data_IF_042155565836
#
_entry.id   IF_042155565836
#
_cell.length_a   1.000
_cell.length_b   1.000
_cell.length_c   1.000
_cell.angle_alpha   90.00
_cell.angle_beta   90.00
_cell.angle_gamma   90.00
#
_symmetry.space_group_name_H-M   'P 1'
#
loop_
_entity.id
_entity.type
_entity.pdbx_description
1 polymer ?
#
# COMPACT_ATOMS: atom_id res chain seq x y z
N UNK A 1 -70.12 28.63 18.24
CA UNK A 1 -68.84 28.65 19.02
C UNK A 1 -68.10 26.99 19.39
N UNK A 2 -66.70 27.35 19.95
CA UNK A 2 -66.18 28.42 19.76
C UNK A 2 -64.63 27.71 18.98
N UNK A 3 -64.18 29.09 18.72
CA UNK A 3 -62.29 29.14 18.62
C UNK A 3 -61.31 28.23 17.62
N UNK A 4 -60.72 28.91 16.83
CA UNK A 4 -59.45 29.18 16.34
C UNK A 4 -58.76 29.00 17.84
N UNK A 5 -57.05 28.29 17.91
CA UNK A 5 -56.08 28.55 18.20
C UNK A 5 -54.86 28.09 18.03
N UNK A 6 -53.90 28.83 17.29
CA UNK A 6 -52.72 28.26 16.50
C UNK A 6 -51.98 28.20 18.03
N UNK A 7 -51.12 27.50 17.56
CA UNK A 7 -49.90 27.53 18.78
C UNK A 7 -48.66 26.84 17.73
N UNK A 8 -48.07 28.23 18.20
CA UNK A 8 -46.11 28.16 17.51
C UNK A 8 -45.82 27.65 18.47
N UNK A 9 -44.52 26.71 17.74
CA UNK A 9 -43.25 26.41 18.46
C UNK A 9 -42.71 27.08 18.14
N UNK A 10 -42.52 27.84 19.41
CA UNK A 10 -41.40 28.61 19.89
C UNK A 10 -40.12 27.93 20.19
N UNK A 11 -39.02 28.30 18.66
CA UNK A 11 -37.67 27.59 18.93
C UNK A 11 -36.85 28.59 20.45
N UNK A 12 -37.10 27.31 21.70
CA UNK A 12 -35.98 27.79 22.83
C UNK A 12 -34.45 28.13 22.32
N UNK A 13 -34.27 28.62 22.11
CA UNK A 13 -33.13 29.06 21.96
C UNK A 13 -32.06 28.74 22.93
N UNK A 14 -30.99 27.40 23.70
CA UNK A 14 -30.62 26.92 24.16
C UNK A 14 -29.20 27.95 24.31
N UNK A 15 -28.79 28.99 25.04
CA UNK A 15 -27.78 29.69 25.39
C UNK A 15 -26.37 28.61 25.63
N UNK A 16 -26.02 29.16 25.07
CA UNK A 16 -24.22 29.56 24.66
C UNK A 16 -23.60 29.71 26.03
N UNK A 17 -23.67 28.34 26.85
CA UNK A 17 -22.73 28.57 28.16
C UNK A 17 -21.63 28.08 27.59
N UNK A 18 -20.40 29.26 27.99
CA UNK A 18 -18.67 29.01 27.74
C UNK A 18 -18.45 27.97 28.52
N UNK A 19 -17.72 26.99 27.40
CA UNK A 19 -17.02 25.66 27.66
C UNK A 19 -15.92 26.56 27.90
N UNK A 20 -14.86 26.65 28.78
CA UNK A 20 -13.48 26.73 28.52
C UNK A 20 -12.93 26.28 27.68
N UNK A 21 -12.21 27.50 27.27
CA UNK A 21 -11.27 27.08 25.81
C UNK A 21 -10.47 26.05 25.54
N UNK A 22 -10.25 24.94 25.53
CA UNK A 22 -9.39 24.07 25.49
C UNK A 22 -7.96 24.96 25.59
N UNK A 23 -7.31 24.84 26.81
CA UNK A 23 -5.88 24.96 27.07
C UNK A 23 -5.00 24.18 25.87
N UNK A 24 -4.78 24.43 24.83
CA UNK A 24 -3.79 23.78 24.32
C UNK A 24 -2.42 23.91 24.48
N UNK A 25 -2.65 22.42 25.62
CA UNK A 25 -1.17 21.97 26.17
C UNK A 25 -0.25 22.49 24.98
N UNK A 26 0.70 23.72 25.17
CA UNK A 26 1.88 23.54 24.09
C UNK A 26 2.58 22.44 24.14
N UNK A 27 2.77 21.71 22.58
CA UNK A 27 3.11 20.44 22.42
C UNK A 27 4.74 20.75 22.87
N UNK A 28 4.67 20.65 23.55
CA UNK A 28 6.13 19.91 24.59
C UNK A 28 6.81 19.04 23.01
N UNK A 29 7.66 19.92 22.22
CA UNK A 29 8.32 18.80 21.17
C UNK A 29 9.63 18.51 21.70
N UNK A 30 8.95 17.06 22.58
CA UNK A 30 9.72 15.82 22.67
C UNK A 30 10.39 15.69 21.68
N UNK A 31 11.87 15.92 21.10
CA UNK A 31 12.32 15.42 20.38
C UNK A 31 12.82 13.95 20.77
N UNK A 32 11.93 12.84 20.32
CA UNK A 32 11.59 11.82 20.74
C UNK A 32 12.86 11.13 19.56
N UNK A 33 14.49 10.41 20.33
CA UNK A 33 15.11 10.16 19.53
C UNK A 33 15.26 8.82 19.26
N UNK A 34 13.97 8.47 18.45
CA UNK A 34 14.03 7.08 17.71
C UNK A 34 14.98 6.63 17.39
N UNK A 35 15.33 5.44 18.01
CA UNK A 35 16.73 4.82 17.88
C UNK A 35 16.47 4.10 16.30
N UNK A 36 17.76 4.04 16.03
CA UNK A 36 17.72 3.81 14.29
C UNK A 36 17.13 2.42 14.01
N UNK A 37 16.56 1.76 13.38
CA UNK A 37 15.88 0.50 13.04
C UNK A 37 15.82 0.50 11.70
N UNK A 38 16.77 0.51 10.78
CA UNK A 38 17.32 -0.20 9.86
C UNK A 38 16.09 0.16 8.19
N UNK A 39 15.02 -0.84 8.40
CA UNK A 39 14.21 -0.27 7.40
C UNK A 39 12.93 1.00 7.66
N UNK A 40 12.93 0.89 8.93
CA UNK A 40 11.81 2.51 9.32
C UNK A 40 12.86 3.69 9.35
N UNK A 41 14.60 3.48 9.48
CA UNK A 41 15.27 4.99 9.76
C UNK A 41 14.87 5.76 8.02
N UNK A 42 14.78 5.21 6.70
CA UNK A 42 14.83 5.34 5.31
C UNK A 42 13.19 6.38 5.65
N UNK A 43 12.33 5.91 6.48
CA UNK A 43 11.21 6.49 5.71
C UNK A 43 10.84 7.92 6.96
N UNK A 44 11.78 7.52 7.80
CA UNK A 44 11.46 8.26 9.41
C UNK A 44 12.32 9.56 8.86
N UNK A 45 12.04 10.19 8.17
CA UNK A 45 13.01 11.63 8.06
C UNK A 45 12.20 12.28 8.68
N UNK A 46 11.02 12.28 9.72
CA UNK A 46 10.45 13.95 10.04
C UNK A 46 10.17 13.66 11.59
N UNK A 47 10.50 12.65 12.61
CA UNK A 47 10.26 11.80 13.54
C UNK A 47 8.96 12.31 13.79
N UNK A 48 7.89 12.21 12.57
CA UNK A 48 6.24 12.03 12.86
C UNK A 48 5.52 11.14 12.46
N UNK A 49 6.57 10.54 11.34
CA UNK A 49 5.66 9.06 11.05
C UNK A 49 6.28 7.72 11.66
N UNK A 50 4.56 7.75 11.84
CA UNK A 50 3.96 6.76 13.16
C UNK A 50 3.90 5.05 12.18
N UNK A 51 4.02 5.33 10.35
CA UNK A 51 3.89 4.11 9.72
C UNK A 51 3.95 4.14 8.61
N UNK A 52 4.25 3.06 7.35
CA UNK A 52 4.89 3.20 6.38
C UNK A 52 4.37 1.89 5.50
N UNK A 53 4.68 2.07 4.09
CA UNK A 53 4.26 0.90 3.35
C UNK A 53 6.02 0.85 2.86
N UNK A 54 6.63 -0.39 2.57
CA UNK A 54 7.58 -1.02 1.85
C UNK A 54 7.21 -1.78 1.37
N UNK A 55 7.04 -1.54 0.08
CA UNK A 55 6.39 -1.78 -1.66
C UNK A 55 7.53 -2.40 -1.92
N UNK A 56 9.01 -2.50 -1.63
CA UNK A 56 9.86 -3.36 -2.57
C UNK A 56 9.73 -4.80 -1.72
N UNK A 57 9.82 -4.48 -0.65
CA UNK A 57 9.63 -5.97 0.51
C UNK A 57 8.11 -6.50 0.73
N UNK A 58 7.27 -5.89 0.15
CA UNK A 58 5.78 -5.94 0.10
C UNK A 58 5.87 -6.43 1.98
N UNK A 59 5.98 -4.89 2.99
CA UNK A 59 5.88 -4.49 4.26
C UNK A 59 5.37 -3.84 3.93
N UNK A 60 4.09 -3.67 5.52
CA UNK A 60 3.82 -2.72 5.65
C UNK A 60 4.04 -2.53 7.55
N UNK A 61 4.66 -1.45 7.90
CA UNK A 61 4.85 -1.43 9.42
C UNK A 61 4.32 -0.02 9.99
N UNK A 62 4.19 -0.09 11.22
CA UNK A 62 3.86 0.76 11.99
C UNK A 62 4.48 0.59 13.56
N UNK A 63 4.82 2.22 14.04
CA UNK A 63 5.50 2.50 15.49
C UNK A 63 4.34 2.59 16.73
N UNK A 64 4.60 2.23 17.67
CA UNK A 64 3.72 2.61 18.93
C UNK A 64 4.71 3.24 20.01
N UNK A 65 3.93 4.14 20.40
CA UNK A 65 5.07 5.17 21.52
C UNK A 65 3.92 4.63 22.46
N UNK A 66 4.78 4.56 23.94
CA UNK A 66 3.77 4.78 25.24
C UNK A 66 4.63 5.19 26.58
N UNK A 67 4.50 6.22 27.04
CA UNK A 67 4.35 6.55 28.39
C UNK A 67 4.05 6.46 29.73
N UNK A 68 4.74 6.14 30.64
CA UNK A 68 4.01 5.35 32.09
C UNK A 68 3.37 6.64 32.19
N UNK A 69 2.38 6.20 33.39
CA UNK A 69 1.38 7.61 33.75
C UNK A 69 2.19 8.37 34.86
N UNK A 70 2.37 9.63 35.23
CA UNK A 70 2.98 9.99 36.45
C UNK A 70 2.13 9.58 37.64
N UNK A 71 1.87 8.90 38.11
CA UNK A 71 1.36 8.29 39.30
C UNK A 71 2.06 6.78 39.27
N UNK A 72 2.10 6.27 38.33
CA UNK A 72 2.79 5.16 38.56
C UNK A 72 4.13 5.11 39.56
N UNK A 73 3.59 4.03 41.15
CA UNK A 73 4.33 4.44 41.59
C UNK A 73 5.18 3.50 41.86
N UNK A 74 5.34 2.30 41.15
CA UNK A 74 6.39 1.21 40.98
C UNK A 74 6.72 1.23 39.57
N UNK A 75 7.87 1.10 39.72
CA UNK A 75 8.93 1.21 38.18
C UNK A 75 8.82 -0.31 37.10
N UNK A 76 7.90 -1.31 37.60
CA UNK A 76 8.23 -2.34 36.94
C UNK A 76 6.41 -2.54 36.65
N UNK A 77 5.88 -1.30 37.30
CA UNK A 77 4.09 -1.66 36.95
C UNK A 77 4.40 -0.23 35.65
N UNK A 78 4.95 0.72 36.25
CA UNK A 78 4.99 2.35 34.94
C UNK A 78 5.64 1.13 33.46
N UNK A 79 6.95 0.64 33.61
CA UNK A 79 6.94 -0.20 32.22
C UNK A 79 5.96 -1.45 31.55
N UNK A 80 5.31 -1.68 32.22
CA UNK A 80 4.18 -2.94 31.69
C UNK A 80 3.01 -2.31 31.24
N UNK A 81 3.03 -0.77 31.97
CA UNK A 81 1.37 0.24 31.33
C UNK A 81 2.68 0.89 30.28
N UNK A 82 3.19 1.00 30.10
CA UNK A 82 4.25 1.84 28.93
C UNK A 82 4.47 1.12 27.85
N UNK A 83 4.57 -0.30 27.80
CA UNK A 83 4.26 -1.48 27.03
C UNK A 83 3.26 -1.84 26.45
N UNK A 84 1.90 -1.65 27.06
CA UNK A 84 0.64 -1.81 26.60
C UNK A 84 0.01 -0.58 25.81
N UNK A 85 0.53 0.84 26.47
CA UNK A 85 0.64 1.82 26.03
C UNK A 85 0.89 1.65 24.13
N UNK A 86 2.03 1.66 24.38
CA UNK A 86 3.28 1.48 23.07
C UNK A 86 2.27 0.50 22.32
N UNK A 87 2.00 -0.82 22.55
CA UNK A 87 1.52 -1.65 21.61
C UNK A 87 -0.02 -1.13 21.29
N UNK A 88 -0.88 -0.61 21.77
CA UNK A 88 -2.16 -0.44 21.71
C UNK A 88 -1.94 1.00 20.35
N UNK A 89 -0.91 1.96 20.75
CA UNK A 89 -0.47 2.98 19.64
C UNK A 89 -0.42 2.06 18.29
N UNK A 90 0.94 1.74 18.57
CA UNK A 90 1.49 0.66 17.38
C UNK A 90 -0.16 -0.11 16.43
N UNK A 91 -0.85 -0.82 17.33
CA UNK A 91 -1.82 -1.33 16.33
C UNK A 91 -3.10 -0.41 15.75
N UNK A 92 -2.92 0.89 16.13
CA UNK A 92 -3.57 2.31 15.72
C UNK A 92 -3.06 2.49 14.59
N UNK A 93 -1.65 3.01 14.68
CA UNK A 93 -1.00 3.28 13.56
C UNK A 93 -0.78 2.51 12.55
N UNK A 94 -0.67 1.01 12.69
CA UNK A 94 -1.07 -0.03 11.28
C UNK A 94 -2.28 0.14 10.90
N UNK A 95 -3.34 -0.09 12.12
CA UNK A 95 -4.73 0.07 10.60
C UNK A 95 -5.12 1.25 10.04
N UNK A 96 -4.41 2.66 10.70
CA UNK A 96 -4.14 3.70 9.48
C UNK A 96 -3.54 3.78 8.05
N UNK A 97 -2.31 2.54 8.15
CA UNK A 97 -1.37 2.68 7.54
C UNK A 97 -2.30 1.37 6.42
N UNK A 98 -2.59 0.61 6.66
CA UNK A 98 -3.36 -0.56 6.51
C UNK A 98 -4.67 0.08 5.24
N UNK A 99 -5.28 0.83 6.38
CA UNK A 99 -6.77 1.52 5.45
C UNK A 99 -6.28 2.15 4.50
N UNK A 100 -5.02 3.09 4.40
CA UNK A 100 -4.54 4.12 3.56
C UNK A 100 -3.86 3.43 2.57
N UNK A 101 -3.86 2.24 2.05
CA UNK A 101 -3.34 1.36 1.43
C UNK A 101 -4.58 1.31 0.02
N UNK A 102 -3.61 1.95 -0.94
CA UNK A 102 -3.99 2.02 -2.49
C UNK A 102 -4.11 0.71 -3.31
N UNK A 103 -5.26 -0.12 -3.31
CA UNK A 103 -5.62 -1.35 -3.95
C UNK A 103 -6.02 -1.13 -5.67
N UNK A 104 -6.35 0.39 -5.76
CA UNK A 104 -6.31 0.68 -6.83
C UNK A 104 -6.46 1.87 -7.09
N UNK A 105 -6.31 2.76 -8.44
CA UNK A 105 -6.13 4.53 -8.64
C UNK A 105 -7.22 4.92 -8.09
N UNK A 106 -8.66 4.48 -7.71
CA UNK A 106 -9.44 4.72 -7.40
C UNK A 106 -10.23 4.48 -5.70
N UNK A 107 -9.39 3.53 -5.22
CA UNK A 107 -10.07 2.59 -4.03
C UNK A 107 -8.90 2.39 -3.20
N UNK A 108 -9.01 2.26 -2.26
CA UNK A 108 -8.12 2.13 -0.71
C UNK A 108 -8.65 1.12 0.26
N UNK A 109 -8.13 0.06 1.03
CA UNK A 109 -8.66 -0.98 1.53
C UNK A 109 -9.71 -0.32 2.92
N UNK A 110 -9.81 1.25 2.87
CA UNK A 110 -10.52 1.58 3.82
C UNK A 110 -11.99 1.34 2.46
N UNK A 111 -12.26 1.88 1.56
CA UNK A 111 -12.92 2.04 0.44
C UNK A 111 -13.76 0.35 0.64
N UNK A 112 -12.51 -0.53 0.27
CA UNK A 112 -13.58 -2.10 0.21
C UNK A 112 -13.72 -2.18 1.50
N UNK A 113 -13.70 -1.81 2.32
CA UNK A 113 -13.48 -2.29 4.03
C UNK A 113 -14.83 -2.03 4.41
N UNK A 114 -15.33 -0.40 3.97
CA UNK A 114 -16.47 0.11 4.12
C UNK A 114 -17.47 -0.96 2.93
N UNK A 115 -17.49 -1.07 2.52
CA UNK A 115 -18.10 -1.60 1.02
C UNK A 115 -18.51 -3.34 0.94
N UNK A 116 -17.61 -3.96 1.99
CA UNK A 116 -17.89 -5.08 2.75
C UNK A 116 -17.22 -5.61 3.84
N UNK A 117 -18.45 -6.15 4.44
CA UNK A 117 -18.42 -6.92 5.47
C UNK A 117 -17.39 -7.72 6.06
N UNK A 118 -17.65 -8.96 4.93
CA UNK A 118 -16.61 -9.92 5.03
C UNK A 118 -15.14 -9.23 4.84
N UNK A 119 -14.87 -8.61 3.97
CA UNK A 119 -13.61 -7.90 4.13
C UNK A 119 -13.13 -6.95 4.84
N UNK A 120 -13.95 -5.90 5.85
CA UNK A 120 -14.10 -5.30 7.11
C UNK A 120 -13.36 -6.20 8.33
N UNK A 121 -14.09 -7.70 8.20
CA UNK A 121 -13.59 -8.56 9.35
C UNK A 121 -12.46 -8.93 9.21
N UNK A 122 -11.96 -9.55 8.06
CA UNK A 122 -10.49 -10.15 7.42
C UNK A 122 -9.66 -9.41 7.53
N UNK A 123 -9.68 -8.27 6.90
CA UNK A 123 -8.76 -7.05 7.64
C UNK A 123 -8.62 -6.79 8.94
N UNK A 124 -9.50 -6.79 9.66
CA UNK A 124 -10.13 -6.21 11.08
C UNK A 124 -8.84 -7.60 11.74
N UNK A 125 -9.05 -9.16 11.09
CA UNK A 125 -8.43 -9.98 11.98
C UNK A 125 -7.27 -9.95 11.46
N UNK A 126 -6.86 -9.62 10.66
CA UNK A 126 -5.42 -9.62 9.71
C UNK A 126 -4.58 -8.19 10.49
N UNK A 127 -4.87 -6.90 11.19
CA UNK A 127 -3.99 -6.34 11.89
C UNK A 127 -4.26 -6.90 13.07
N UNK A 128 -4.95 -7.61 13.88
CA UNK A 128 -4.73 -7.65 15.26
C UNK A 128 -3.81 -8.86 15.17
N UNK A 129 -3.31 -9.68 14.18
CA UNK A 129 -2.48 -10.89 13.68
C UNK A 129 -1.52 -10.22 13.67
N UNK A 130 -1.27 -8.83 13.41
CA UNK A 130 0.24 -8.56 13.20
C UNK A 130 0.98 -8.72 14.16
N UNK A 131 2.69 -8.79 13.87
CA UNK A 131 3.54 -9.06 14.59
C UNK A 131 4.69 -8.26 15.13
N UNK A 132 4.72 -8.02 16.88
CA UNK A 132 5.61 -7.13 17.07
C UNK A 132 7.05 -7.74 16.51
N UNK A 133 8.10 -7.10 15.67
CA UNK A 133 9.33 -7.50 15.02
C UNK A 133 10.30 -6.65 16.11
N UNK A 134 10.07 -5.41 16.57
CA UNK A 134 11.11 -5.11 18.10
C UNK A 134 10.27 -4.13 19.17
N UNK A 135 10.58 -4.44 20.09
CA UNK A 135 10.50 -3.66 21.39
C UNK A 135 11.82 -2.89 22.32
N UNK A 136 11.50 -1.51 22.72
CA UNK A 136 12.30 -1.18 23.45
C UNK A 136 11.75 -0.18 24.58
N UNK A 137 12.82 -0.28 25.79
CA UNK A 137 11.90 0.83 26.92
C UNK A 137 13.33 1.86 26.65
N UNK A 138 13.02 3.14 26.57
CA UNK A 138 13.31 4.15 26.55
C UNK A 138 13.98 4.40 27.68
N UNK A 139 15.42 5.64 28.41
CA UNK A 139 15.73 5.60 29.35
C UNK A 139 14.97 6.81 30.15
N UNK A 140 13.88 7.43 29.51
CA UNK A 140 13.14 8.27 30.13
C UNK A 140 11.60 7.39 30.71
N UNK A 141 11.96 6.07 30.77
CA UNK A 141 10.70 5.07 31.24
C UNK A 141 9.80 4.80 30.29
N UNK A 142 9.50 5.73 28.91
CA UNK A 142 8.78 5.57 27.52
C UNK A 142 9.02 4.23 27.11
N UNK A 143 8.10 3.55 26.31
CA UNK A 143 8.74 2.23 25.72
C UNK A 143 8.09 2.39 24.16
N UNK A 144 8.68 1.87 23.27
CA UNK A 144 8.36 1.75 21.92
C UNK A 144 8.17 0.01 21.22
N UNK A 145 7.05 0.18 20.29
CA UNK A 145 7.18 -1.26 19.39
C UNK A 145 6.91 -0.51 18.22
N UNK A 146 7.19 -1.67 17.55
CA UNK A 146 7.40 -1.79 15.70
C UNK A 146 6.86 -2.93 15.33
N UNK A 147 5.14 -2.99 14.70
CA UNK A 147 4.82 -3.82 14.38
C UNK A 147 5.03 -3.77 12.67
N UNK A 148 4.78 -5.45 12.31
CA UNK A 148 4.68 -5.84 10.53
C UNK A 148 3.22 -6.03 10.21
N UNK A 149 3.16 -6.18 9.07
CA UNK A 149 2.13 -6.49 8.35
C UNK A 149 2.26 -6.82 7.16
N UNK A 150 2.13 -8.01 5.84
CA UNK A 150 2.57 -8.27 5.08
C UNK A 150 1.52 -8.00 3.78
N UNK A 151 1.89 -7.10 2.57
CA UNK A 151 0.64 -6.98 1.65
C UNK A 151 0.52 -8.19 1.13
N UNK A 152 1.24 -9.21 0.66
CA UNK A 152 1.34 -10.37 0.10
C UNK A 152 1.39 -11.75 0.71
N UNK A 153 1.02 -12.78 0.03
CA UNK A 153 1.29 -13.99 0.80
C UNK A 153 -0.43 -14.55 1.27
N UNK A 154 -0.48 -15.88 1.86
CA UNK A 154 -2.18 -16.32 2.04
C UNK A 154 -2.47 -15.28 3.70
N UNK A 155 -1.41 -14.98 4.61
CA UNK A 155 -1.61 -14.14 5.62
C UNK A 155 -1.49 -12.89 5.42
N UNK A 156 -1.47 -12.36 4.38
CA UNK A 156 -0.80 -10.60 3.55
C UNK A 156 -2.69 -9.94 3.52
N UNK A 157 -2.40 -8.69 3.09
CA UNK A 157 -3.30 -7.93 3.16
C UNK A 157 -4.15 -8.23 1.79
N UNK A 158 -3.48 -8.98 0.66
CA UNK A 158 -4.19 -8.98 -0.83
C UNK A 158 -5.18 -10.54 -0.16
N UNK A 159 -4.71 -11.17 0.33
CA UNK A 159 -5.83 -12.37 1.06
C UNK A 159 -6.89 -12.00 1.65
N UNK A 160 -6.64 -10.84 2.30
CA UNK A 160 -8.35 -10.35 3.03
C UNK A 160 -9.16 -9.54 2.00
N UNK A 161 -8.50 -9.13 1.23
CA UNK A 161 -9.00 -8.53 -0.11
C UNK A 161 -10.06 -9.19 -1.21
N UNK A 162 -9.11 -10.11 -1.64
CA UNK A 162 -10.00 -11.61 -2.30
C UNK A 162 -11.54 -11.74 -1.76
N UNK A 163 -12.98 -11.39 -2.12
CA UNK A 163 -13.76 -11.53 -1.81
C UNK A 163 -14.60 -11.27 -2.99
N UNK A 164 -14.15 -10.54 -4.00
CA UNK A 164 -14.46 -10.25 -5.37
C UNK A 164 -13.84 -10.14 -6.53
N UNK A 165 -13.22 -11.92 -6.97
CA UNK A 165 -12.48 -11.62 -7.46
C UNK A 165 -13.49 -11.84 -8.77
N UNK A 166 -12.95 -11.16 -10.44
CA UNK A 166 -13.68 -11.74 -11.35
C UNK A 166 -13.74 -13.13 -11.70
N UNK A 167 -15.23 -13.32 -11.47
CA UNK A 167 -15.43 -14.92 -11.71
C UNK A 167 -14.73 -15.64 -13.32
N UNK A 168 -14.33 -15.10 -14.07
CA UNK A 168 -13.63 -15.30 -15.68
C UNK A 168 -12.32 -14.44 -15.56
N UNK A 169 -11.01 -15.23 -15.95
CA UNK A 169 -9.74 -14.76 -16.07
C UNK A 169 -9.72 -14.25 -17.65
N UNK A 170 -9.15 -13.55 -18.20
CA UNK A 170 -9.39 -12.86 -19.21
C UNK A 170 -7.84 -13.77 -20.19
N UNK A 171 -8.23 -14.09 -21.16
CA UNK A 171 -6.58 -14.85 -22.37
C UNK A 171 -6.00 -12.93 -22.21
N UNK A 172 -4.70 -13.30 -22.34
CA UNK A 172 -3.77 -11.86 -22.55
C UNK A 172 -4.59 -11.26 -24.15
N UNK A 173 -4.51 -10.14 -24.56
CA UNK A 173 -4.41 -9.79 -25.90
C UNK A 173 -3.46 -10.10 -26.57
N UNK A 174 -3.79 -10.50 -27.81
CA UNK A 174 -2.32 -10.38 -28.57
C UNK A 174 -2.36 -9.24 -29.37
N UNK A 175 -0.79 -8.94 -30.01
CA UNK A 175 -0.37 -7.96 -30.69
C UNK A 175 -0.95 -7.35 -31.58
N UNK A 176 -1.35 -6.23 -32.31
CA UNK A 176 -2.27 -5.42 -33.13
C UNK A 176 -1.77 -6.05 -34.65
N UNK A 177 -2.82 -6.65 -35.26
CA UNK A 177 -2.71 -7.33 -36.68
C UNK A 177 -1.50 -6.90 -37.54
N UNK A 178 -1.19 -5.32 -37.47
CA UNK A 178 -0.49 -4.35 -38.44
C UNK A 178 1.46 -4.59 -37.38
N UNK A 179 1.39 -5.25 -36.54
CA UNK A 179 2.55 -5.32 -35.99
C UNK A 179 3.43 -6.64 -36.52
N UNK A 180 4.17 -6.30 -37.24
CA UNK A 180 5.68 -7.16 -37.84
C UNK A 180 6.12 -7.26 -36.70
N UNK A 181 6.45 -8.76 -36.37
CA UNK A 181 7.78 -8.90 -35.26
C UNK A 181 9.08 -8.64 -36.13
N UNK A 182 10.15 -8.42 -35.29
CA UNK A 182 11.34 -8.16 -36.17
C UNK A 182 11.94 -9.66 -36.66
N UNK A 183 12.34 -10.06 -37.65
CA UNK A 183 12.61 -11.10 -38.37
C UNK A 183 13.74 -11.77 -37.62
N UNK A 184 14.57 -11.23 -36.80
CA UNK A 184 15.74 -11.94 -36.16
C UNK A 184 14.80 -12.17 -34.80
N UNK A 185 15.31 -13.83 -34.67
CA UNK A 185 14.76 -14.01 -33.39
C UNK A 185 15.29 -13.53 -32.27
N UNK A 186 13.98 -12.79 -31.61
CA UNK A 186 13.89 -12.03 -30.19
C UNK A 186 14.49 -12.67 -29.18
N UNK A 187 15.20 -12.28 -28.33
CA UNK A 187 15.60 -12.91 -26.97
C UNK A 187 14.46 -13.49 -26.69
N UNK A 188 14.41 -14.64 -25.75
CA UNK A 188 13.01 -15.01 -25.13
C UNK A 188 13.16 -14.21 -23.33
N UNK A 189 12.79 -13.33 -23.41
CA UNK A 189 12.91 -12.34 -22.33
C UNK A 189 11.73 -13.23 -21.17
N UNK A 190 12.41 -13.02 -20.39
CA UNK A 190 11.89 -13.43 -19.04
C UNK A 190 11.20 -12.71 -18.01
N UNK A 191 10.80 -11.78 -18.38
CA UNK A 191 10.36 -10.52 -17.32
C UNK A 191 9.67 -9.26 -18.23
N UNK A 192 9.39 -7.90 -18.00
CA UNK A 192 9.62 -7.03 -18.33
C UNK A 192 9.86 -5.57 -17.26
N UNK A 193 10.48 -4.57 -17.48
CA UNK A 193 10.80 -3.42 -16.46
C UNK A 193 10.15 -2.46 -16.98
N UNK A 194 9.25 -1.53 -16.84
CA UNK A 194 8.69 -0.30 -17.14
C UNK A 194 9.46 0.61 -16.14
N UNK A 195 10.05 1.28 -17.27
CA UNK A 195 10.83 2.59 -16.83
C UNK A 195 9.87 3.99 -16.93
N UNK A 196 9.26 3.89 -15.34
CA UNK A 196 8.55 4.92 -15.18
C UNK A 196 9.01 6.59 -14.44
N UNK A 197 10.35 6.70 -14.74
CA UNK A 197 11.39 7.90 -13.83
C UNK A 197 11.07 8.95 -14.28
N UNK A 198 10.85 9.84 -13.02
CA UNK A 198 10.43 11.35 -13.79
C UNK A 198 9.11 11.37 -13.78
N UNK A 199 8.16 10.59 -14.13
CA UNK A 199 6.54 10.82 -14.18
C UNK A 199 5.82 10.66 -13.30
N UNK A 200 6.30 10.62 -11.59
CA UNK A 200 5.34 10.97 -10.19
C UNK A 200 4.40 9.30 -10.47
N UNK A 201 4.87 8.22 -10.55
CA UNK A 201 4.01 6.86 -10.59
C UNK A 201 3.75 6.77 -8.98
N UNK A 202 2.46 6.46 -8.84
CA UNK A 202 1.46 6.50 -7.69
C UNK A 202 1.85 4.62 -7.13
N UNK A 203 2.11 4.33 -6.25
CA UNK A 203 2.05 2.94 -5.96
C UNK A 203 0.76 2.34 -5.43
N UNK A 204 0.01 1.43 -6.28
CA UNK A 204 -0.89 0.24 -5.62
C UNK A 204 -0.69 -1.06 -5.84
N UNK A 205 -1.72 -1.44 -5.14
CA UNK A 205 -1.82 -3.28 -5.05
C UNK A 205 -1.84 -4.07 -6.54
N UNK A 206 -2.63 -3.04 -7.47
CA UNK A 206 -3.77 -3.69 -8.45
C UNK A 206 -2.96 -2.36 -9.92
N UNK A 207 -1.73 -2.33 -10.36
CA UNK A 207 -1.85 -1.31 -11.57
C UNK A 207 -2.26 -1.94 -12.70
N UNK A 208 -2.00 -1.31 -13.12
CA UNK A 208 -2.09 -1.72 -14.82
C UNK A 208 -0.89 -1.14 -15.85
N UNK A 209 -1.43 -1.65 -17.17
CA UNK A 209 0.07 -1.49 -18.07
C UNK A 209 -1.09 -0.47 -19.42
N UNK A 210 -1.29 0.24 -19.69
CA UNK A 210 -2.52 0.94 -20.80
C UNK A 210 -1.24 1.26 -22.06
N UNK A 211 -2.03 1.11 -23.61
CA UNK A 211 -0.96 1.60 -24.76
C UNK A 211 -2.02 2.93 -24.78
N UNK A 212 -1.25 3.83 -25.52
CA UNK A 212 -1.93 5.52 -26.12
C UNK A 212 -3.05 5.07 -26.40
N UNK A 213 -3.63 3.83 -26.73
CA UNK A 213 -5.22 3.91 -27.28
C UNK A 213 -5.81 3.20 -26.44
N UNK A 214 -5.71 3.56 -25.20
CA UNK A 214 -6.61 3.14 -24.06
C UNK A 214 -6.45 1.45 -23.39
N UNK A 215 -5.81 0.61 -24.70
CA UNK A 215 -6.19 -1.03 -24.58
C UNK A 215 -5.33 -1.22 -23.09
N UNK A 216 -6.18 -2.27 -22.60
CA UNK A 216 -5.14 -2.65 -21.20
C UNK A 216 -4.44 -3.46 -21.33
N UNK A 217 -3.09 -3.20 -21.64
CA UNK A 217 -1.66 -4.33 -21.95
C UNK A 217 -1.58 -5.94 -21.11
N UNK A 218 -1.61 -4.68 -19.59
CA UNK A 218 -1.61 -6.06 -18.42
C UNK A 218 -2.47 -5.52 -17.48
N UNK A 219 -3.05 -6.35 -16.60
CA UNK A 219 -3.77 -5.95 -15.54
C UNK A 219 -4.66 -7.41 -14.51
N UNK A 220 -5.17 -7.30 -13.78
CA UNK A 220 -5.80 -8.55 -12.73
C UNK A 220 -6.68 -9.03 -13.73
N UNK A 221 -7.31 -8.66 -14.70
CA UNK A 221 -7.76 -9.34 -15.38
C UNK A 221 -7.51 -10.29 -16.02
N UNK A 222 -6.26 -10.88 -16.43
CA UNK A 222 -5.65 -11.60 -17.31
C UNK A 222 -4.74 -12.30 -16.22
N UNK A 223 -4.54 -12.71 -14.74
CA UNK A 223 -4.12 -13.10 -14.47
C UNK A 223 -4.87 -13.94 -13.04
N UNK A 224 -4.00 -15.16 -12.99
CA UNK A 224 -4.65 -16.15 -11.85
C UNK A 224 -4.77 -15.28 -10.01
N UNK A 225 -5.90 -15.00 -9.65
CA UNK A 225 -5.91 -14.07 -8.51
C UNK A 225 -4.98 -15.14 -7.57
N UNK A 226 -4.39 -16.38 -7.19
CA UNK A 226 -3.89 -17.01 -6.52
C UNK A 226 -2.55 -16.88 -6.33
N UNK A 227 -1.99 -16.34 -7.60
CA UNK A 227 -0.73 -15.64 -7.88
C UNK A 227 -0.28 -14.55 -7.46
N UNK A 228 -1.46 -13.39 -8.10
CA UNK A 228 -1.90 -11.92 -7.60
C UNK A 228 -1.72 -11.84 -5.90
N UNK A 229 -2.64 -13.10 -4.86
CA UNK A 229 -2.32 -12.72 -4.02
C UNK A 229 -0.86 -13.09 -3.18
N UNK A 230 -0.06 -14.07 -3.42
CA UNK A 230 0.84 -14.44 -3.10
C UNK A 230 2.34 -13.60 -3.66
N UNK A 231 2.36 -12.89 -4.45
CA UNK A 231 3.56 -12.25 -5.04
C UNK A 231 3.18 -10.35 -5.33
N UNK A 232 1.67 -10.36 -5.77
CA UNK A 232 1.28 -9.14 -6.41
C UNK A 232 1.81 -9.21 -7.47
N UNK A 233 0.95 -7.88 -8.35
CA UNK A 233 1.30 -7.85 -9.29
C UNK A 233 2.82 -7.27 -10.38
N UNK A 234 3.09 -6.58 -9.60
CA UNK A 234 4.11 -5.58 -9.94
C UNK A 234 5.48 -5.86 -8.44
N UNK A 235 6.34 -5.93 -9.15
CA UNK A 235 7.45 -4.53 -7.72
C UNK A 235 7.64 -3.19 -8.43
N UNK A 236 7.79 -2.68 -7.44
CA UNK A 236 8.28 -1.33 -7.45
C UNK A 236 9.86 -0.74 -7.17
N UNK A 237 10.30 -1.06 -8.08
CA UNK A 237 11.68 -0.47 -8.05
C UNK A 237 11.79 1.18 -8.02
N UNK A 238 12.36 1.65 -6.45
CA UNK A 238 12.70 3.09 -6.64
C UNK A 238 13.98 3.40 -6.24
N UNK A 239 15.12 2.90 -6.42
CA UNK A 239 16.24 2.68 -5.70
C UNK A 239 17.34 2.36 -6.72
N UNK A 240 18.81 2.80 -7.14
CA UNK A 240 19.39 2.41 -7.80
C UNK A 240 19.58 0.78 -7.51
N UNK A 241 20.10 0.66 -6.46
CA UNK A 241 20.10 -0.99 -6.12
C UNK A 241 18.93 -1.89 -6.58
N UNK A 242 17.47 -1.72 -6.39
CA UNK A 242 16.41 -2.27 -6.99
C UNK A 242 16.24 -2.12 -8.54
N UNK A 243 16.75 -1.34 -9.03
CA UNK A 243 16.82 -1.79 -10.54
C UNK A 243 17.92 -1.94 -11.02
N UNK A 244 19.00 -2.45 -10.34
CA UNK A 244 20.23 -3.20 -10.86
C UNK A 244 20.09 -4.25 -10.77
N UNK A 245 19.23 -4.98 -9.67
CA UNK A 245 18.50 -6.20 -9.45
C UNK A 245 17.61 -6.74 -10.04
N UNK A 246 16.59 -5.79 -10.64
CA UNK A 246 15.53 -6.22 -11.99
C UNK A 246 16.04 -6.57 -12.78
N UNK A 247 17.63 -5.66 -13.45
CA UNK A 247 18.42 -5.69 -14.80
C UNK A 247 19.34 -7.07 -14.45
N UNK A 248 19.87 -7.13 -13.65
CA UNK A 248 20.69 -8.71 -13.29
C UNK A 248 20.29 -10.33 -13.32
N UNK A 249 18.97 -10.20 -12.77
CA UNK A 249 18.56 -10.86 -12.23
C UNK A 249 17.76 -11.20 -11.48
N UNK A 250 18.60 -10.95 -10.23
CA UNK A 250 18.22 -11.25 -8.82
C UNK A 250 17.02 -10.64 -8.38
N UNK A 251 15.54 -9.97 -9.41
CA UNK A 251 14.60 -9.82 -9.49
C UNK A 251 13.75 -10.80 -9.71
N UNK A 252 12.32 -10.06 -9.98
CA UNK A 252 10.93 -11.31 -10.56
C UNK A 252 11.22 -11.34 -11.63
N UNK A 253 11.90 -10.18 -12.47
CA UNK A 253 12.05 -10.33 -13.64
C UNK A 253 13.17 -11.28 -15.00
N UNK A 254 14.04 -11.74 -13.54
CA UNK A 254 14.65 -13.03 -14.02
C UNK A 254 15.97 -12.22 -15.10
N UNK A 255 16.49 -13.22 -15.65
CA UNK A 255 17.99 -12.60 -16.12
C UNK A 255 17.79 -11.95 -17.41
N UNK A 256 17.08 -12.07 -18.22
CA UNK A 256 17.03 -10.96 -19.37
C UNK A 256 15.28 -10.53 -19.63
N UNK A 257 15.32 -9.48 -18.87
CA UNK A 257 14.32 -8.47 -18.64
C UNK A 257 14.31 -7.71 -20.44
N UNK A 258 12.78 -7.51 -20.91
CA UNK A 258 12.57 -6.66 -21.86
C UNK A 258 12.06 -4.81 -21.28
N UNK A 259 13.18 -3.82 -21.40
CA UNK A 259 13.07 -2.80 -21.06
C UNK A 259 11.61 -1.61 -21.69
N UNK A 260 10.66 -0.93 -21.28
CA UNK A 260 9.94 -0.47 -22.04
C UNK A 260 9.52 1.47 -21.58
N UNK A 261 10.09 1.61 -22.24
CA UNK A 261 10.03 3.25 -21.32
C UNK A 261 8.00 3.47 -21.51
N UNK A 262 7.62 4.28 -20.10
CA UNK A 262 6.70 4.70 -20.17
C UNK A 262 6.26 5.93 -21.08
N UNK A 263 5.64 6.43 -21.77
CA UNK A 263 5.53 8.18 -21.78
C UNK A 263 4.71 8.54 -21.33
N UNK A 264 3.49 7.86 -20.54
CA UNK A 264 2.87 8.72 -19.71
C UNK A 264 2.10 8.14 -18.22
N UNK A 265 1.11 8.77 -17.46
CA UNK A 265 0.49 7.23 -16.37
C UNK A 265 -0.63 7.89 -16.76
N UNK A 266 -2.06 7.27 -16.32
CA UNK A 266 -3.29 7.05 -16.07
C UNK A 266 -3.63 7.16 -14.46
N UNK A 267 -4.98 7.34 -14.66
CA UNK A 267 -6.19 7.33 -13.28
C UNK A 267 -4.86 7.71 -12.39
N UNK A 268 -4.74 8.63 -11.83
CA UNK A 268 -4.35 9.42 -10.49
C UNK A 268 -2.82 8.84 -10.57
N UNK A 269 -2.00 9.00 -11.64
CA UNK A 269 -0.70 8.53 -11.50
C UNK A 269 -0.16 7.28 -11.48
N UNK A 270 -1.42 6.37 -11.35
CA UNK A 270 -1.53 4.70 -10.71
C UNK A 270 -1.36 3.44 -11.64
N UNK A 271 -1.10 4.04 -12.80
CA UNK A 271 -0.94 3.04 -13.74
C UNK A 271 -0.26 3.61 -14.82
N UNK A 272 0.89 2.74 -15.71
CA UNK A 272 1.61 3.52 -16.42
C UNK A 272 0.92 3.31 -17.75
N UNK A 273 1.54 4.14 -18.87
CA UNK A 273 1.03 3.86 -20.58
C UNK A 273 2.39 4.28 -21.04
N UNK A 274 2.06 3.09 -22.64
CA UNK A 274 3.05 2.72 -23.22
C UNK A 274 2.97 3.31 -24.48
N UNK A 275 4.19 3.28 -25.21
CA UNK A 275 3.57 3.15 -26.61
C UNK A 275 2.62 2.17 -27.42
N UNK A 276 1.93 2.57 -28.43
CA UNK A 276 1.51 1.13 -28.97
C UNK A 276 2.17 -0.16 -30.10
N UNK A 277 3.38 0.67 -30.02
CA UNK A 277 4.43 -0.28 -30.49
C UNK A 277 5.32 -0.96 -29.52
N UNK A 278 5.23 -0.32 -28.36
CA UNK A 278 6.20 -1.27 -26.78
C UNK A 278 4.65 -2.24 -26.33
N UNK A 279 3.98 -1.91 -26.52
CA UNK A 279 2.20 -2.70 -26.03
C UNK A 279 2.54 -4.11 -27.04
N UNK A 280 2.73 -3.58 -28.39
CA UNK A 280 2.67 -4.62 -29.49
C UNK A 280 3.69 -5.52 -29.29
N UNK A 281 4.59 -5.20 -28.85
CA UNK A 281 6.12 -5.62 -28.33
C UNK A 281 6.19 -6.56 -27.17
N UNK A 282 5.69 -6.12 -26.36
CA UNK A 282 4.98 -6.67 -25.25
C UNK A 282 4.39 -7.59 -24.89
N UNK A 283 3.64 -7.67 -25.97
CA UNK A 283 2.90 -8.89 -25.98
C UNK A 283 2.99 -10.03 -26.59
N UNK A 284 3.97 -9.91 -28.34
CA UNK A 284 4.69 -10.91 -28.90
C UNK A 284 5.87 -11.42 -27.99
N UNK A 285 6.82 -10.88 -26.78
CA UNK A 285 7.38 -11.08 -25.67
C UNK A 285 6.97 -11.89 -24.81
N UNK A 286 5.87 -11.59 -24.79
CA UNK A 286 4.91 -12.71 -23.58
C UNK A 286 4.26 -13.54 -24.66
N UNK A 287 4.11 -13.89 -25.72
CA UNK A 287 2.86 -15.01 -26.34
C UNK A 287 4.36 -16.24 -26.52
N UNK A 288 5.96 -15.69 -26.56
CA UNK A 288 6.73 -16.57 -26.47
C UNK A 288 7.07 -17.39 -25.55
N UNK A 289 6.60 -16.47 -24.04
CA UNK A 289 7.70 -17.00 -22.77
C UNK A 289 6.79 -16.76 -21.73
N UNK A 290 5.42 -16.38 -21.84
CA UNK A 290 4.51 -16.74 -20.79
C UNK A 290 4.79 -15.63 -19.33
N UNK A 291 6.00 -14.89 -19.56
CA UNK A 291 6.20 -14.28 -18.22
C UNK A 291 5.08 -12.90 -17.57
N UNK A 292 4.10 -12.70 -17.93
CA UNK A 292 3.26 -11.82 -17.82
C UNK A 292 2.31 -12.72 -16.50
N UNK A 293 2.03 -13.83 -17.22
CA UNK A 293 0.96 -14.68 -16.10
C UNK A 293 1.84 -15.12 -14.97
N UNK A 294 3.56 -15.11 -14.65
CA UNK A 294 4.41 -15.31 -13.42
C UNK A 294 4.40 -14.08 -13.18
N UNK A 295 3.72 -12.99 -13.34
CA UNK A 295 4.03 -11.43 -12.60
C UNK A 295 4.78 -10.93 -12.81
N UNK A 296 5.98 -11.17 -13.92
CA UNK A 296 7.62 -11.05 -13.60
C UNK A 296 7.85 -9.45 -14.63
N UNK A 297 6.77 -8.49 -13.91
CA UNK A 297 6.96 -7.14 -14.11
C UNK A 297 7.41 -5.98 -12.84
N UNK A 298 8.41 -5.35 -13.30
CA UNK A 298 8.63 -4.39 -12.22
C UNK A 298 8.55 -2.83 -12.94
N UNK A 299 8.15 -2.12 -12.72
CA UNK A 299 7.59 -0.56 -11.88
C UNK A 299 9.32 0.39 -11.43
N UNK A 300 9.94 0.86 -12.82
CA UNK A 300 10.80 1.47 -12.23
C UNK A 300 10.64 2.76 -12.12
N UNK A 301 10.80 3.77 -11.34
CA UNK A 301 10.46 4.83 -10.93
C UNK A 301 11.22 5.85 -9.92
#
# INVERSE_FOLDING_TARGET
MPKRFLLALIIMAFSLAFLPKPIYAETATTNINLISFGPIDQFSKDNQTIGTVDWANGVIYAIGIGVPPENATRSTQAGIMARKAATIDAYRNLAEVVNGVKVTAKTTVRNFAVENDVVQTKVSGLVKGARIIKEHQMPDGSYQVIMELHLYGDNGLAAALQDKQPSEILPFPSPSPAYASPARLAPVYTGVIIDARGLGLDRVMSPRIYDEAGRVVYGNSYLDPDIVVRKGMVDYAATPEQVEDATTGHSRTGAYPLIIKAIGLKDFNSNVVISQHDADMLLAANAASGFLLKTAVVFEQ
#
